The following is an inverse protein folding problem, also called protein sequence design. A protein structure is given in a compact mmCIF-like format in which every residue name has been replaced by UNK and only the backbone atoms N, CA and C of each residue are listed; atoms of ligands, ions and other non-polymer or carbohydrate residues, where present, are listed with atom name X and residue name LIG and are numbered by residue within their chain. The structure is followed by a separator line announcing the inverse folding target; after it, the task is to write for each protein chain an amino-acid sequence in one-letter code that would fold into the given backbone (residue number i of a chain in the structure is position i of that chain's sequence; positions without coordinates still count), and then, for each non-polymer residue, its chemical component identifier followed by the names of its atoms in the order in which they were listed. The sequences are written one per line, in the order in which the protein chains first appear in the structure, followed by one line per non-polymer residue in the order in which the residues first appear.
data_IF_873543784735
#
_entry.id   IF_873543784735
#
_cell.length_a   1.000
_cell.length_b   1.000
_cell.length_c   1.000
_cell.angle_alpha   90.00
_cell.angle_beta   90.00
_cell.angle_gamma   90.00
#
_symmetry.space_group_name_H-M   'P 1'
#
loop_
_entity.id
_entity.type
_entity.pdbx_description
1 polymer ?
#
# COMPACT_ATOMS: atom_id res chain seq x y z
N UNK A 1 7.56 22.61 -4.97
CA UNK A 1 8.74 21.92 -5.42
C UNK A 1 8.49 20.22 -5.80
N UNK A 2 9.12 19.94 -5.90
CA UNK A 2 8.89 18.59 -7.23
C UNK A 2 9.77 17.64 -6.92
N UNK A 3 9.35 16.09 -6.99
CA UNK A 3 9.30 14.92 -6.65
C UNK A 3 10.76 14.54 -7.07
N UNK A 4 11.96 15.42 -7.58
CA UNK A 4 13.18 15.42 -6.98
C UNK A 4 13.77 14.73 -5.69
N UNK A 5 13.17 15.77 -4.76
CA UNK A 5 13.58 15.77 -3.52
C UNK A 5 13.59 14.08 -2.80
N UNK A 6 12.95 12.91 -3.38
CA UNK A 6 13.28 11.60 -3.26
C UNK A 6 14.46 11.21 -3.95
N UNK A 7 14.66 11.70 -5.28
CA UNK A 7 15.88 11.34 -5.82
C UNK A 7 17.19 10.99 -5.17
N UNK A 8 17.38 12.50 -4.11
CA UNK A 8 18.26 12.41 -2.93
C UNK A 8 18.05 11.83 -1.77
N UNK A 9 16.88 11.06 -1.80
CA UNK A 9 17.17 10.01 -0.02
C UNK A 9 17.88 8.83 -0.66
N UNK A 10 18.96 7.91 0.00
CA UNK A 10 19.94 7.26 -0.24
C UNK A 10 20.18 6.30 0.87
N UNK A 11 19.88 7.04 1.86
CA UNK A 11 19.98 6.06 3.35
C UNK A 11 19.00 5.54 4.20
N UNK A 12 18.94 5.12 4.90
CA UNK A 12 17.80 4.64 5.91
C UNK A 12 17.07 5.82 6.36
N UNK A 13 17.79 6.79 7.19
CA UNK A 13 17.37 8.14 8.00
C UNK A 13 16.10 9.04 6.76
N UNK A 14 16.89 8.77 5.53
CA UNK A 14 16.27 9.41 4.35
C UNK A 14 14.43 8.81 4.32
N UNK A 15 14.58 7.56 4.39
CA UNK A 15 13.16 6.81 4.08
C UNK A 15 12.17 7.04 5.23
N UNK A 16 12.89 6.69 6.63
CA UNK A 16 12.20 6.86 8.00
C UNK A 16 10.92 7.60 7.54
N UNK A 17 11.06 8.78 7.00
CA UNK A 17 9.47 9.83 6.71
C UNK A 17 8.53 9.14 5.98
N UNK A 18 9.23 8.05 4.71
CA UNK A 18 8.31 6.92 4.07
C UNK A 18 7.69 6.15 4.82
N UNK A 19 8.55 4.98 5.40
CA UNK A 19 8.06 4.23 6.24
C UNK A 19 7.60 4.41 7.66
N UNK A 20 7.21 5.59 8.22
CA UNK A 20 6.67 6.05 9.30
C UNK A 20 4.88 5.69 9.34
N UNK A 21 4.67 6.76 8.12
CA UNK A 21 3.07 6.08 7.39
C UNK A 21 3.11 4.82 7.22
N UNK A 22 3.68 4.42 6.85
CA UNK A 22 2.93 2.85 6.41
C UNK A 22 2.94 1.84 7.32
N UNK A 23 3.73 2.13 8.17
CA UNK A 23 3.85 1.27 9.86
C UNK A 23 2.33 1.59 10.50
N UNK A 24 2.20 2.95 10.58
CA UNK A 24 1.19 3.55 10.74
C UNK A 24 -0.25 3.29 10.32
N UNK A 25 -0.13 3.46 8.89
CA UNK A 25 -1.29 2.87 7.94
C UNK A 25 -1.50 1.14 8.54
N UNK A 26 -0.58 -0.22 8.56
CA UNK A 26 -0.82 -1.67 8.51
C UNK A 26 -1.65 -1.05 10.03
N UNK A 27 -1.05 -0.32 11.03
CA UNK A 27 -1.57 -0.73 12.62
C UNK A 27 -2.62 0.03 12.67
N UNK A 28 -3.18 0.80 11.70
CA UNK A 28 -4.68 1.39 11.95
C UNK A 28 -5.83 0.22 10.91
N UNK A 29 -4.97 -0.40 9.87
CA UNK A 29 -6.26 -2.01 9.48
C UNK A 29 -6.16 -2.56 10.31
N UNK A 30 -5.14 -3.34 10.97
CA UNK A 30 -4.73 -4.15 11.93
C UNK A 30 -6.23 -3.80 12.96
N UNK A 31 -5.82 -2.82 13.67
CA UNK A 31 -6.60 -2.50 14.78
C UNK A 31 -8.27 -1.76 14.63
N UNK A 32 -8.44 -1.38 13.51
CA UNK A 32 -9.68 -1.24 13.21
C UNK A 32 -10.69 -2.16 12.64
N UNK A 33 -9.87 -3.33 12.10
CA UNK A 33 -10.50 -4.84 12.21
C UNK A 33 -10.69 -5.42 13.01
N UNK A 34 -9.77 -4.88 14.38
CA UNK A 34 -9.75 -6.44 15.50
C UNK A 34 -9.16 -7.15 15.47
N UNK A 35 -8.10 -7.28 14.30
CA UNK A 35 -6.71 -7.92 14.58
C UNK A 35 -5.93 -8.09 15.39
N UNK A 36 -5.35 -9.02 15.99
CA UNK A 36 -4.53 -9.04 17.19
C UNK A 36 -2.87 -8.64 16.51
N UNK A 37 -3.00 -7.60 17.28
CA UNK A 37 -1.66 -6.56 16.68
C UNK A 37 -0.67 -6.67 17.71
N UNK A 38 -0.52 -7.63 18.64
CA UNK A 38 0.78 -8.08 19.68
C UNK A 38 1.36 -6.45 20.31
N UNK A 39 2.32 -6.22 19.78
CA UNK A 39 3.64 -5.61 20.19
C UNK A 39 3.72 -4.16 18.57
N UNK A 40 3.06 -4.78 17.72
CA UNK A 40 3.23 -4.28 16.64
C UNK A 40 3.35 -2.48 16.62
N UNK A 41 2.80 -1.77 17.42
CA UNK A 41 2.86 -0.27 17.70
C UNK A 41 4.43 -0.05 18.18
N UNK A 42 5.02 -0.82 19.43
CA UNK A 42 6.40 -0.98 19.74
C UNK A 42 7.62 -0.99 18.53
N UNK A 43 7.25 -2.09 18.01
CA UNK A 43 7.76 -2.30 16.61
C UNK A 43 7.81 -1.27 15.73
N UNK A 44 6.94 -0.42 15.19
CA UNK A 44 7.23 0.48 14.58
C UNK A 44 7.76 1.75 15.07
N UNK A 45 7.41 1.38 16.38
CA UNK A 45 8.50 2.85 16.84
C UNK A 45 9.92 2.99 16.57
N UNK A 46 10.19 1.14 17.01
CA UNK A 46 11.65 0.99 16.83
C UNK A 46 12.45 1.45 15.50
N UNK A 47 11.38 0.61 14.55
CA UNK A 47 11.61 0.58 13.52
C UNK A 47 11.74 2.34 13.00
N UNK A 48 11.10 2.94 13.05
CA UNK A 48 11.73 4.64 12.73
C UNK A 48 12.67 4.74 13.62
N UNK A 49 12.90 4.62 14.93
CA UNK A 49 14.04 4.83 15.91
C UNK A 49 15.48 4.04 15.11
N UNK A 50 15.42 2.77 14.43
CA UNK A 50 16.42 2.55 14.18
C UNK A 50 16.72 3.16 12.38
N UNK A 51 15.77 3.37 11.87
CA UNK A 51 15.60 3.72 10.38
C UNK A 51 16.14 5.34 10.91
N UNK A 52 16.30 5.94 11.84
CA UNK A 52 16.63 7.59 11.56
C UNK A 52 17.97 7.20 12.34
N UNK A 53 18.42 6.55 13.14
CA UNK A 53 20.15 5.96 13.48
C UNK A 53 20.95 5.52 12.30
N UNK A 54 19.99 5.27 11.49
CA UNK A 54 21.09 4.12 10.46
C UNK A 54 21.53 3.07 10.85
N UNK A 55 21.16 2.59 11.60
CA UNK A 55 21.15 1.14 11.83
C UNK A 55 19.82 0.01 11.38
N UNK A 56 20.82 -0.93 11.01
CA UNK A 56 20.58 -2.15 9.55
C UNK A 56 20.89 -3.16 10.44
N UNK A 57 20.67 -4.47 9.70
CA UNK A 57 21.20 -5.60 10.09
C UNK A 57 21.44 -6.49 11.22
N UNK A 58 22.26 -6.53 11.64
CA UNK A 58 23.05 -7.16 13.21
C UNK A 58 22.44 -6.29 14.17
N UNK A 59 22.49 -4.76 13.36
CA UNK A 59 22.55 -3.99 14.91
C UNK A 59 20.92 -3.54 14.98
N UNK A 60 19.89 -4.38 14.62
CA UNK A 60 18.19 -4.25 14.74
C UNK A 60 17.70 -5.19 15.14
N UNK A 61 16.83 -5.61 15.66
CA UNK A 61 16.02 -7.08 15.93
C UNK A 61 15.08 -7.17 14.79
N UNK A 62 15.37 -8.90 14.77
CA UNK A 62 15.17 -9.50 13.65
C UNK A 62 13.33 -8.67 13.08
N UNK A 63 13.14 -8.64 14.27
CA UNK A 63 11.55 -8.96 13.96
C UNK A 63 11.32 -7.12 13.08
N UNK A 64 11.57 -6.40 13.66
CA UNK A 64 11.89 -4.77 13.37
C UNK A 64 12.88 -4.79 11.79
N UNK A 65 13.36 -5.70 11.29
CA UNK A 65 14.13 -5.36 10.17
C UNK A 65 12.84 -6.28 9.33
N UNK A 66 12.24 -7.67 9.90
CA UNK A 66 11.47 -7.83 8.66
C UNK A 66 9.78 -6.92 8.41
N UNK A 67 9.78 -6.18 9.47
CA UNK A 67 8.74 -5.29 9.70
C UNK A 67 9.38 -4.03 8.30
N UNK A 68 10.45 -3.41 8.39
CA UNK A 68 10.95 -2.50 7.34
C UNK A 68 11.11 -2.91 5.93
N UNK A 69 12.00 -4.31 6.09
CA UNK A 69 11.97 -5.43 5.08
C UNK A 69 10.76 -5.33 3.87
N UNK A 70 9.40 -5.85 4.73
CA UNK A 70 8.57 -6.05 4.15
C UNK A 70 7.72 -5.15 3.57
N UNK A 71 7.79 -3.86 4.25
CA UNK A 71 7.10 -2.43 4.23
C UNK A 71 7.64 -2.23 3.24
N UNK A 72 9.30 -1.83 2.90
CA UNK A 72 9.69 -1.57 1.78
C UNK A 72 9.58 -1.89 0.46
N UNK A 73 9.87 -3.97 0.58
CA UNK A 73 9.81 -4.23 -0.58
C UNK A 73 8.02 -4.33 -1.11
N UNK A 74 7.00 -3.97 -0.43
CA UNK A 74 5.87 -4.23 -0.76
C UNK A 74 6.29 -2.45 -1.83
N UNK A 75 6.30 -1.31 -1.34
CA UNK A 75 6.13 -0.26 -1.81
C UNK A 75 7.16 -0.20 -3.26
N UNK A 76 8.09 -0.87 -3.00
CA UNK A 76 8.94 -0.87 -4.28
C UNK A 76 8.54 -1.89 -5.60
N UNK A 77 7.61 -2.68 -4.92
CA UNK A 77 6.77 -3.32 -6.14
C UNK A 77 5.76 -3.05 -6.00
N UNK A 78 5.16 -2.53 -5.92
CA UNK A 78 3.44 -1.44 -5.62
C UNK A 78 3.36 -0.85 -6.82
N UNK A 79 4.56 0.67 -7.09
CA UNK A 79 4.28 1.43 -8.11
C UNK A 79 4.14 1.14 -9.64
N UNK A 80 4.97 -0.10 -9.86
CA UNK A 80 4.44 -0.77 -11.60
C UNK A 80 3.32 -1.25 -12.02
N UNK A 81 3.01 -2.52 -11.36
CA UNK A 81 1.70 -2.79 -11.20
C UNK A 81 0.53 -1.96 -11.42
N UNK A 82 0.50 -0.71 -10.21
CA UNK A 82 0.00 0.19 -10.51
C UNK A 82 -0.36 0.80 -11.45
N UNK A 83 0.76 1.33 -12.13
CA UNK A 83 0.61 1.65 -13.27
C UNK A 83 0.22 1.08 -14.65
N UNK A 84 0.29 0.07 -14.66
CA UNK A 84 -0.78 -0.81 -15.84
C UNK A 84 -1.93 -0.65 -15.50
N UNK A 85 -2.45 -0.76 -14.83
CA UNK A 85 -3.87 0.13 -14.43
C UNK A 85 -4.42 1.10 -15.00
N UNK A 86 -3.62 1.63 -14.90
CA UNK A 86 -3.45 3.40 -15.79
C UNK A 86 -3.78 3.32 -17.03
N UNK A 87 -4.12 4.76 -17.78
CA UNK A 87 -4.28 5.09 -19.39
C UNK A 87 -2.70 4.83 -19.21
N UNK A 88 -2.54 4.66 -20.62
CA UNK A 88 -0.98 4.74 -21.41
C UNK A 88 -0.23 5.96 -20.70
N UNK A 89 -0.78 6.90 -20.92
CA UNK A 89 -0.32 8.53 -21.00
C UNK A 89 0.05 8.26 -19.68
N UNK A 90 -0.63 8.06 -18.29
CA UNK A 90 -0.41 8.10 -17.04
C UNK A 90 1.00 7.25 -16.94
N UNK A 91 1.23 6.34 -17.30
CA UNK A 91 1.61 4.95 -17.38
C UNK A 91 3.11 5.49 -17.77
N UNK A 92 3.33 5.88 -19.18
CA UNK A 92 4.53 6.49 -19.73
C UNK A 92 5.00 7.52 -18.92
N UNK A 93 4.22 8.68 -18.47
CA UNK A 93 4.68 9.70 -18.00
C UNK A 93 5.69 9.08 -16.33
N UNK A 94 5.67 8.23 -15.59
CA UNK A 94 5.54 7.67 -14.03
C UNK A 94 6.77 6.20 -14.36
N UNK A 95 6.35 5.82 -15.51
CA UNK A 95 7.22 4.60 -15.35
C UNK A 95 9.04 4.53 -15.04
N UNK A 96 9.85 5.73 -15.43
CA UNK A 96 10.88 5.87 -15.05
C UNK A 96 11.13 6.19 -13.81
N UNK A 97 10.70 7.25 -13.35
CA UNK A 97 10.41 7.91 -12.08
C UNK A 97 10.37 6.46 -10.50
N UNK A 98 9.19 5.93 -11.31
CA UNK A 98 8.40 5.03 -10.72
C UNK A 98 9.28 3.55 -10.30
N UNK A 99 10.14 3.34 -11.66
CA UNK A 99 11.31 2.55 -11.46
C UNK A 99 12.41 2.55 -10.40
N UNK A 100 12.84 3.84 -10.93
CA UNK A 100 13.69 4.39 -10.11
C UNK A 100 13.92 4.61 -8.40
N UNK A 101 12.05 4.75 -7.92
CA UNK A 101 11.77 4.94 -6.77
C UNK A 101 11.52 3.42 -5.94
N UNK A 102 11.26 2.41 -7.11
CA UNK A 102 11.22 1.33 -6.38
C UNK A 102 12.44 0.82 -6.32
N UNK A 103 13.69 0.69 -7.19
CA UNK A 103 15.02 0.14 -7.13
C UNK A 103 15.79 0.89 -5.57
N UNK A 104 15.22 2.17 -5.27
CA UNK A 104 16.15 2.69 -4.15
C UNK A 104 15.27 1.91 -3.28
N UNK A 105 13.99 2.18 -3.17
CA UNK A 105 13.34 1.27 -1.62
C UNK A 105 13.86 -0.39 -1.53
N UNK A 106 14.09 -0.53 -3.20
CA UNK A 106 14.43 -2.29 -2.44
C UNK A 106 16.31 -2.15 -2.33
N UNK A 107 16.77 -1.37 -2.52
CA UNK A 107 18.41 -1.24 -1.99
C UNK A 107 18.14 -0.49 -0.30
N UNK A 108 17.50 -0.03 0.29
CA UNK A 108 16.99 -0.23 1.70
C UNK A 108 16.46 -1.27 2.07
N UNK A 109 15.62 -1.89 1.64
CA UNK A 109 14.76 -3.11 1.96
C UNK A 109 16.21 -4.15 2.35
N UNK A 110 16.86 -4.24 0.86
CA UNK A 110 18.26 -5.18 1.31
C UNK A 110 19.13 -5.26 2.56
N UNK A 111 19.55 -3.90 2.91
CA UNK A 111 19.92 -3.74 3.87
C UNK A 111 19.40 -4.41 5.39
N UNK A 112 18.36 -4.27 5.47
CA UNK A 112 17.27 -4.65 6.41
C UNK A 112 17.24 -6.20 6.55
N UNK A 113 17.24 -6.45 5.18
CA UNK A 113 16.53 -7.69 5.22
C UNK A 113 18.53 -8.91 5.35
N UNK A 114 19.53 -8.29 5.16
CA UNK A 114 20.61 -9.05 4.87
C UNK A 114 20.76 -10.28 6.48
N UNK A 115 20.26 -10.01 7.14
CA UNK A 115 20.36 -10.90 8.62
C UNK A 115 18.88 -11.48 8.88
N UNK A 116 17.97 -10.89 8.27
CA UNK A 116 16.35 -11.63 8.61
C UNK A 116 16.59 -13.36 7.59
N UNK A 117 15.96 -14.29 8.18
CA UNK A 117 16.94 -15.81 7.04
C UNK A 117 15.96 -15.41 6.05
N UNK A 118 14.87 -14.86 5.66
CA UNK A 118 13.82 -15.33 4.34
C UNK A 118 12.76 -13.95 5.30
N UNK A 119 12.64 -12.67 3.61
CA UNK A 119 11.53 -12.09 3.75
C UNK A 119 11.23 -12.64 1.86
N UNK A 120 10.39 -12.34 1.92
CA UNK A 120 8.92 -12.85 0.32
C UNK A 120 9.19 -11.44 0.18
N UNK A 121 9.03 -11.86 -1.38
CA UNK A 121 8.58 -10.26 -2.32
C UNK A 121 6.70 -10.58 -2.75
N UNK A 122 6.17 -9.24 -2.29
CA UNK A 122 4.50 -9.43 -3.01
C UNK A 122 4.82 -9.39 -4.45
N UNK A 123 3.44 -10.27 -4.82
CA UNK A 123 3.02 -10.51 -6.24
C UNK A 123 1.97 -9.39 -6.66
N UNK A 124 1.72 -8.47 -6.86
CA UNK A 124 0.60 -7.61 -7.25
C UNK A 124 0.10 -7.80 -8.67
N UNK A 125 -1.45 -7.75 -8.72
CA UNK A 125 -2.49 -8.39 -9.58
C UNK A 125 -2.30 -7.52 -10.56
N UNK A 126 -1.97 -7.87 -11.86
CA UNK A 126 -2.16 -7.10 -12.99
C UNK A 126 -3.66 -6.66 -13.64
N UNK A 127 -3.83 -5.42 -14.20
CA UNK A 127 -5.15 -5.44 -14.76
C UNK A 127 -5.99 -6.93 -15.29
N UNK A 128 -4.68 -7.90 -16.26
CA UNK A 128 -5.72 -8.86 -16.93
C UNK A 128 -5.28 -10.34 -16.14
N UNK A 129 -5.33 -9.74 -14.92
CA UNK A 129 -4.64 -10.86 -13.61
C UNK A 129 -6.26 -10.95 -13.17
N UNK A 130 -7.08 -9.81 -12.92
CA UNK A 130 -8.57 -9.43 -12.53
C UNK A 130 -9.41 -9.72 -13.94
N UNK A 131 -10.29 -11.15 -13.65
CA UNK A 131 -10.91 -11.12 -14.66
C UNK A 131 -12.30 -11.59 -14.45
N UNK A 132 -13.33 -11.30 -14.82
CA UNK A 132 -14.82 -11.15 -14.83
C UNK A 132 -15.44 -11.67 -16.16
N UNK A 133 -16.54 -12.62 -16.12
CA UNK A 133 -17.29 -13.45 -17.24
C UNK A 133 -16.59 -13.53 -18.72
N UNK A 134 -14.78 -13.46 -17.98
CA UNK A 134 -13.99 -13.90 -19.27
C UNK A 134 -13.24 -12.68 -19.62
N UNK A 135 -13.47 -11.91 -19.54
CA UNK A 135 -12.99 -10.44 -20.09
C UNK A 135 -12.18 -9.47 -18.64
N UNK A 136 -11.11 -8.77 -18.51
CA UNK A 136 -10.40 -8.11 -17.64
C UNK A 136 -11.55 -7.21 -16.69
N UNK A 137 -11.50 -7.09 -15.50
CA UNK A 137 -12.75 -6.49 -14.69
C UNK A 137 -12.58 -4.85 -15.26
N UNK A 138 -11.35 -4.54 -15.36
CA UNK A 138 -11.24 -2.90 -15.88
C UNK A 138 -11.83 -2.49 -16.86
N UNK A 139 -11.70 -3.15 -17.86
CA UNK A 139 -12.74 -2.82 -19.13
C UNK A 139 -14.01 -2.26 -18.84
N UNK A 140 -14.81 -2.98 -17.35
CA UNK A 140 -16.00 -2.65 -17.53
C UNK A 140 -15.88 -0.73 -16.46
N UNK A 141 -14.90 -0.65 -16.38
CA UNK A 141 -14.46 0.62 -15.32
C UNK A 141 -14.22 1.95 -16.51
N UNK A 142 -14.85 2.89 -16.62
CA UNK A 142 -14.30 4.09 -17.10
C UNK A 142 -13.92 5.36 -16.91
N UNK A 143 -13.26 6.11 -16.85
CA UNK A 143 -12.78 6.88 -16.43
C UNK A 143 -11.59 7.29 -15.29
N UNK A 144 -10.50 8.09 -15.30
CA UNK A 144 -9.59 8.01 -14.52
C UNK A 144 -9.57 7.33 -12.89
N UNK A 145 -10.81 8.15 -12.62
CA UNK A 145 -10.80 8.38 -11.25
C UNK A 145 -11.01 7.10 -10.61
N UNK A 146 -12.27 6.64 -11.70
CA UNK A 146 -12.45 5.11 -11.10
C UNK A 146 -11.75 3.90 -11.35
N UNK A 147 -11.24 4.56 -12.47
CA UNK A 147 -9.98 2.74 -12.74
C UNK A 147 -8.92 2.95 -11.62
N UNK A 148 -8.61 4.23 -10.81
CA UNK A 148 -7.90 4.59 -9.77
C UNK A 148 -8.20 3.93 -8.49
N UNK A 149 -9.33 4.31 -8.49
CA UNK A 149 -9.99 3.75 -7.18
C UNK A 149 -10.22 2.09 -7.63
N UNK A 150 -10.36 1.39 -8.61
CA UNK A 150 -10.23 0.17 -8.65
C UNK A 150 -9.01 -0.83 -8.45
N UNK A 151 -7.94 0.09 -8.85
CA UNK A 151 -7.11 -0.52 -8.90
C UNK A 151 -6.34 -0.17 -7.56
N UNK A 152 -6.38 1.18 -6.76
CA UNK A 152 -6.12 1.22 -5.82
C UNK A 152 -6.64 0.09 -4.60
N UNK A 153 -8.23 -0.22 -4.63
CA UNK A 153 -8.71 -0.92 -3.78
C UNK A 153 -8.56 -3.00 -3.86
N UNK A 154 -7.88 -2.92 -5.21
CA UNK A 154 -7.14 -4.07 -5.03
C UNK A 154 -6.14 -4.71 -5.03
N UNK A 155 -4.94 -3.73 -5.06
CA UNK A 155 -3.39 -3.48 -4.99
C UNK A 155 -2.96 -3.34 -3.64
N UNK A 156 -4.04 -2.26 -2.69
CA UNK A 156 -3.72 -2.17 -1.29
C UNK A 156 -4.74 -3.36 -0.39
N UNK A 157 -5.66 -4.37 -0.56
CA UNK A 157 -5.66 -5.36 0.07
C UNK A 157 -4.54 -5.92 -0.22
N UNK A 158 -3.84 -6.52 -1.64
CA UNK A 158 -2.65 -7.46 -1.48
C UNK A 158 -1.32 -6.87 -0.63
N UNK A 159 -1.19 -5.88 -0.92
CA UNK A 159 -0.38 -4.72 -0.14
C UNK A 159 -0.58 -5.31 1.62
N UNK A 160 -1.79 -5.24 2.29
CA UNK A 160 -1.88 -5.21 3.01
C UNK A 160 -1.75 -6.73 3.77
N UNK A 161 -2.31 -7.80 2.65
CA UNK A 161 -1.91 -9.33 3.07
C UNK A 161 -0.83 -9.78 3.20
N UNK A 162 0.02 -9.17 2.21
CA UNK A 162 1.85 -8.96 2.41
C UNK A 162 2.15 -8.68 3.72
N UNK A 163 2.35 -7.46 3.76
CA UNK A 163 2.99 -6.91 5.01
C UNK A 163 2.20 -7.17 6.42
N UNK A 164 0.98 -7.77 6.33
CA UNK A 164 0.20 -8.53 7.20
C UNK A 164 1.04 -9.84 7.89
N UNK A 165 1.06 -10.19 6.86
CA UNK A 165 1.82 -11.92 6.38
C UNK A 165 3.09 -11.75 7.17
N UNK A 166 4.24 -11.06 6.69
CA UNK A 166 5.02 -11.24 7.17
C UNK A 166 5.47 -10.43 8.28
N UNK A 167 4.40 -9.69 8.82
CA UNK A 167 4.67 -9.11 10.43
C UNK A 167 3.53 -9.74 11.67
N UNK A 168 3.22 -11.17 11.12
CA UNK A 168 2.32 -12.12 11.94
C UNK A 168 1.09 -11.53 12.58
N UNK A 169 0.35 -10.97 11.71
CA UNK A 169 -0.49 -10.68 12.14
C UNK A 169 -2.11 -11.58 11.27
N UNK A 170 -2.62 -11.91 12.77
CA UNK A 170 -3.62 -12.83 12.32
C UNK A 170 -4.76 -12.51 11.50
N UNK A 171 -4.58 -12.36 9.90
CA UNK A 171 -5.73 -12.04 9.45
C UNK A 171 -6.45 -13.06 9.29
N UNK A 172 -8.06 -12.82 9.50
CA UNK A 172 -9.19 -14.38 9.20
C UNK A 172 -8.95 -15.09 7.65
N UNK A 173 -8.83 -16.36 7.79
CA UNK A 173 -8.55 -17.18 6.61
C UNK A 173 -9.93 -16.57 5.87
N UNK A 174 -9.94 -16.25 4.21
CA UNK A 174 -10.86 -16.32 3.24
C UNK A 174 -11.33 -15.01 3.86
N UNK A 175 -10.71 -14.00 4.18
CA UNK A 175 -11.33 -12.48 4.26
C UNK A 175 -10.60 -11.76 2.87
N UNK A 176 -9.43 -12.12 2.08
CA UNK A 176 -9.00 -11.07 1.38
C UNK A 176 -9.32 -11.50 0.24
N UNK A 177 -9.80 -13.24 0.13
CA UNK A 177 -10.44 -13.33 -1.14
C UNK A 177 -12.01 -13.13 -1.28
N UNK A 178 -12.74 -13.45 -0.30
CA UNK A 178 -13.73 -12.76 -0.22
C UNK A 178 -14.08 -11.06 -0.92
N UNK A 179 -13.30 -10.25 0.17
CA UNK A 179 -13.10 -9.17 -0.12
C UNK A 179 -12.84 -8.47 -1.21
N UNK A 180 -11.55 -9.36 -2.19
CA UNK A 180 -11.42 -9.21 -3.19
C UNK A 180 -12.72 -9.72 -4.27
N UNK A 181 -13.35 -10.34 -3.91
CA UNK A 181 -14.48 -10.94 -4.96
C UNK A 181 -15.52 -9.99 -4.60
N UNK A 182 -15.80 -9.23 -3.58
CA UNK A 182 -16.93 -8.40 -3.59
C UNK A 182 -16.63 -7.20 -3.90
N UNK A 183 -15.52 -6.78 -3.75
CA UNK A 183 -14.62 -5.29 -4.43
C UNK A 183 -14.59 -5.28 -6.27
N UNK A 184 -14.07 -6.67 -6.75
CA UNK A 184 -14.58 -6.69 -8.15
C UNK A 184 -15.98 -6.61 -8.45
N UNK A 185 -16.34 -7.51 -7.51
CA UNK A 185 -18.12 -7.02 -7.83
C UNK A 185 -19.03 -5.84 -7.74
N UNK A 186 -18.49 -5.55 -6.75
CA UNK A 186 -18.62 -3.41 -7.07
C UNK A 186 -18.15 -2.83 -7.97
N UNK A 187 -16.93 -2.75 -8.63
CA UNK A 187 -16.56 -1.83 -9.30
C UNK A 187 -16.25 -1.62 -10.66
N UNK A 188 -16.76 -3.49 -11.01
CA UNK A 188 -17.48 -3.98 -12.33
C UNK A 188 -19.33 -3.23 -12.33
N UNK A 189 -20.09 -3.28 -11.64
CA UNK A 189 -21.27 -2.66 -11.10
C UNK A 189 -22.47 -3.93 -10.90
N UNK A 190 -22.13 -5.05 -10.27
CA UNK A 190 -22.64 -6.24 -9.98
C UNK A 190 -23.03 -6.08 -8.91
N UNK A 191 -22.42 -5.68 -7.61
CA UNK A 191 -23.07 -5.29 -6.86
C UNK A 191 -23.35 -4.22 -6.19
N UNK A 192 -24.33 -3.24 -5.48
CA UNK A 192 -24.15 -2.04 -4.60
C UNK A 192 -23.19 -2.61 -3.47
N UNK A 193 -22.49 -0.78 -2.68
CA UNK A 193 -21.72 -0.74 -1.84
C UNK A 193 -23.35 -1.07 -0.54
N UNK A 194 -24.55 -1.66 -0.86
CA UNK A 194 -24.93 -2.34 0.46
C UNK A 194 -24.69 -3.51 -0.01
N UNK A 195 -24.83 -4.62 -0.67
CA UNK A 195 -24.46 -5.55 -1.00
C UNK A 195 -23.00 -6.07 -0.23
N UNK A 196 -22.22 -5.55 -0.16
CA UNK A 196 -20.83 -5.42 0.37
C UNK A 196 -21.35 -6.41 2.22
N UNK A 197 -20.51 -7.59 2.61
CA UNK A 197 -20.51 -7.95 3.24
C UNK A 197 -19.86 -7.00 4.55
N UNK A 198 -20.40 -6.06 5.58
CA UNK A 198 -20.10 -5.38 6.84
C UNK A 198 -18.41 -5.33 7.05
N UNK A 199 -17.37 -6.63 7.14
CA UNK A 199 -16.43 -6.87 6.97
C UNK A 199 -15.86 -6.33 6.37
N UNK A 200 -15.89 -6.84 4.62
CA UNK A 200 -14.85 -6.21 3.86
C UNK A 200 -15.25 -4.67 3.46
N UNK A 201 -16.57 -4.11 3.56
CA UNK A 201 -16.70 -2.67 3.81
C UNK A 201 -16.31 -1.69 4.71
N UNK A 202 -16.07 -2.23 6.12
CA UNK A 202 -14.82 -1.93 7.07
C UNK A 202 -13.41 -2.16 6.63
N UNK A 203 -12.55 -2.72 5.85
CA UNK A 203 -11.96 -3.01 5.31
C UNK A 203 -11.55 -2.28 4.66
N UNK A 204 -12.33 -1.92 3.36
CA UNK A 204 -12.08 -1.46 1.94
C UNK A 204 -12.29 0.13 2.84
N UNK A 205 -12.68 0.74 3.67
CA UNK A 205 -12.72 1.54 4.54
C UNK A 205 -11.39 2.20 5.34
N UNK A 206 -10.81 1.21 5.56
CA UNK A 206 -9.25 0.79 6.64
C UNK A 206 -8.59 1.43 5.52
N UNK A 207 -8.92 0.50 4.40
CA UNK A 207 -7.61 0.70 3.46
C UNK A 207 -7.48 1.75 2.47
N UNK A 208 -8.32 2.56 2.31
CA UNK A 208 -8.62 3.93 1.88
C UNK A 208 -8.32 4.88 2.52
N UNK A 209 -7.99 4.44 3.84
CA UNK A 209 -7.05 5.91 4.93
C UNK A 209 -5.57 5.93 4.17
N UNK A 210 -5.30 5.28 3.05
CA UNK A 210 -4.22 5.91 2.32
C UNK A 210 -3.72 7.21 1.76
N UNK A 211 -5.33 7.93 1.94
CA UNK A 211 -5.14 9.63 1.71
C UNK A 211 -4.63 10.21 2.42
N UNK A 212 -4.47 9.48 3.82
CA UNK A 212 -3.55 10.51 5.66
C UNK A 212 -2.15 9.59 5.07
N UNK A 213 -1.34 8.91 4.02
CA UNK A 213 -0.32 8.25 3.79
C UNK A 213 0.35 9.29 3.03
N UNK A 214 -0.06 9.55 1.69
CA UNK A 214 0.14 10.20 0.42
C UNK A 214 -0.07 11.76 1.03
N UNK A 215 -0.88 12.15 1.72
CA UNK A 215 -1.12 13.71 2.35
C UNK A 215 0.88 13.71 3.11
N UNK A 216 0.54 12.52 4.14
CA UNK A 216 1.77 12.79 4.80
C UNK A 216 3.36 12.58 4.11
N UNK A 217 3.27 11.92 3.09
CA UNK A 217 4.55 11.79 2.47
C UNK A 217 4.45 13.00 1.55
N UNK A 218 3.87 13.66 0.77
CA UNK A 218 3.74 15.37 0.08
C UNK A 218 4.23 15.71 0.93
N UNK A 219 3.81 16.31 2.13
CA UNK A 219 4.17 16.99 3.19
C UNK A 219 5.58 17.04 3.69
N UNK A 220 6.29 15.60 4.06
CA UNK A 220 7.39 15.33 4.56
C UNK A 220 8.42 15.67 3.74
N UNK A 221 8.20 15.33 2.57
CA UNK A 221 8.68 15.27 1.47
C UNK A 221 9.09 16.74 0.62
N UNK A 222 7.91 17.49 1.15
CA UNK A 222 7.71 18.63 0.22
C UNK A 222 7.92 18.62 -1.34
N UNK A 223 6.89 17.58 -1.53
CA UNK A 223 6.91 17.43 -3.02
C UNK A 223 5.72 17.99 -4.15
N UNK A 224 4.87 18.97 -2.77
CA UNK A 224 4.12 20.10 -3.91
C UNK A 224 3.21 19.31 -4.91
N UNK A 225 3.13 17.88 -4.93
CA UNK A 225 2.98 17.29 -5.87
C UNK A 225 1.01 16.96 -6.42
N UNK A 226 0.82 18.03 -7.39
CA UNK A 226 -0.26 18.02 -8.08
C UNK A 226 -1.28 16.86 -8.13
N UNK A 227 -0.39 15.40 -8.73
CA UNK A 227 -0.40 14.65 -8.65
C UNK A 227 -0.97 13.59 -7.35
N UNK A 228 -0.44 13.70 -6.29
CA UNK A 228 -0.55 12.91 -4.45
C UNK A 228 -1.86 13.75 -4.17
N UNK A 229 -2.19 14.83 -4.79
CA UNK A 229 -3.53 16.01 -4.37
C UNK A 229 -5.17 15.13 -5.26
N UNK A 230 -4.72 14.74 -6.26
CA UNK A 230 -5.30 13.74 -7.22
C UNK A 230 -5.83 12.37 -6.18
N UNK A 231 -4.52 11.75 -6.21
CA UNK A 231 -4.58 10.61 -5.45
C UNK A 231 -5.38 10.55 -4.43
N UNK A 232 -4.88 11.39 -3.29
CA UNK A 232 -5.69 11.88 -1.89
C UNK A 232 -7.29 11.88 -2.15
N UNK A 233 -7.36 13.27 -3.32
CA UNK A 233 -8.86 13.08 -3.25
C UNK A 233 -9.91 11.72 -3.69
N UNK A 234 -9.25 10.58 -4.81
CA UNK A 234 -10.10 9.61 -4.66
C UNK A 234 -10.11 8.63 -3.58
N UNK A 235 -8.75 8.81 -3.14
CA UNK A 235 -8.71 7.78 -1.59
C UNK A 235 -10.11 8.22 -0.72
N UNK A 236 -10.04 9.41 -0.61
CA UNK A 236 -10.95 10.31 0.70
C UNK A 236 -12.29 10.16 -0.08
N UNK A 237 -12.46 10.42 -1.41
CA UNK A 237 -14.25 10.02 -2.02
C UNK A 237 -14.36 8.61 -1.37
N UNK A 238 -13.49 7.81 -1.96
CA UNK A 238 -13.90 6.08 -1.63
C UNK A 238 -14.20 6.03 -0.16
N UNK A 239 -13.38 6.20 0.66
CA UNK A 239 -13.52 6.56 1.97
C UNK A 239 -14.06 6.52 3.09
N UNK A 240 -15.25 7.74 1.65
CA UNK A 240 -16.33 8.48 2.08
C UNK A 240 -17.31 7.68 2.00
N UNK A 241 -17.20 7.09 0.86
CA UNK A 241 -18.41 6.14 0.44
C UNK A 241 -18.62 4.67 1.22
N UNK A 242 -17.17 4.52 1.26
CA UNK A 242 -17.22 2.90 2.16
C UNK A 242 -17.36 3.56 3.76
N UNK A 243 -17.55 4.81 4.42
CA UNK A 243 -18.35 4.66 5.55
C UNK A 243 -19.03 5.08 5.96
N UNK A 244 -19.93 5.91 5.09
CA UNK A 244 -21.26 6.65 4.93
C UNK A 244 -22.25 5.47 5.29
N UNK A 245 -21.85 4.24 5.41
CA UNK A 245 -22.93 3.32 6.00
C UNK A 245 -22.52 2.31 7.09
N UNK A 246 -21.39 2.98 7.81
CA UNK A 246 -20.35 2.02 8.96
C UNK A 246 -20.99 2.74 10.13
#
# INVERSE_FOLDING_TARGET
MTVFSLLRARKPPDFADWFRPGGDYLLRIAEGMGFPTGDLPGLVDEAEAAMRAGRTGEDVAPAVNRLIAADLYADATFGHPFLEWMPVWYELGLAAPTAYAGWRLDRIADQYAATIDHVSRPRFSRPTDVVRRGEPAVDSVSGFADRFAFADAILHLEWFEYVAGECGIGVPPGLIGEARTQIVGYYVGELDIADLAPPVRRLQYLLFTDDEWVRAVNERYDLGSSLLTVWERVCNRERERFGGAV
#
